data_IF_353209702536
#
_entry.id   IF_353209702536
#
_cell.length_a   1.000
_cell.length_b   1.000
_cell.length_c   1.000
_cell.angle_alpha   90.00
_cell.angle_beta   90.00
_cell.angle_gamma   90.00
#
_symmetry.space_group_name_H-M   'P 1'
#
loop_
_entity.id
_entity.type
_entity.pdbx_description
1 polymer ?
#
# COMPACT_ATOMS: atom_id res chain seq x y z
N UNK A 1 5.66 -4.37 2.72
CA UNK A 1 7.26 -3.83 2.62
C UNK A 1 7.07 -3.74 0.52
N UNK A 2 6.01 -4.09 0.18
CA UNK A 2 6.23 -4.06 -1.52
C UNK A 2 6.71 -2.87 -2.51
N UNK A 3 6.44 -1.85 -2.51
CA UNK A 3 6.55 -0.55 -2.92
C UNK A 3 8.39 0.18 -1.82
N UNK A 4 8.10 0.10 -0.64
CA UNK A 4 9.52 0.14 -0.34
C UNK A 4 10.58 -0.57 -0.77
N UNK A 5 10.09 -1.90 -1.44
CA UNK A 5 11.05 -3.00 -1.74
C UNK A 5 12.11 -2.29 -3.24
N UNK A 6 10.97 -1.83 -3.80
CA UNK A 6 11.51 -1.23 -5.02
C UNK A 6 12.29 0.33 -5.37
N UNK A 7 12.21 1.00 -3.66
CA UNK A 7 13.11 2.24 -3.86
C UNK A 7 14.11 1.48 -3.35
N UNK A 8 15.08 0.48 -3.15
CA UNK A 8 16.31 0.35 -2.60
C UNK A 8 16.97 -0.29 -4.50
N UNK A 9 16.18 -0.44 -5.38
CA UNK A 9 16.45 -0.68 -6.67
C UNK A 9 16.86 1.06 -7.64
N UNK A 10 15.82 2.14 -6.76
CA UNK A 10 15.89 3.56 -7.58
C UNK A 10 17.49 4.29 -6.92
N UNK A 11 17.41 3.91 -5.15
CA UNK A 11 18.73 4.42 -5.07
C UNK A 11 20.28 3.85 -5.13
N UNK A 12 19.79 2.40 -6.01
CA UNK A 12 21.01 1.92 -6.34
C UNK A 12 21.25 2.20 -8.07
N UNK A 13 20.27 2.57 -9.10
CA UNK A 13 20.57 2.96 -10.45
C UNK A 13 20.09 4.38 -10.47
N UNK A 14 19.84 5.11 -9.95
CA UNK A 14 19.70 6.57 -9.82
C UNK A 14 18.98 7.37 -10.34
N UNK A 15 17.35 7.16 -9.94
CA UNK A 15 16.39 7.57 -10.30
C UNK A 15 14.70 7.19 -9.72
N UNK A 16 14.41 8.27 -9.51
CA UNK A 16 12.65 7.72 -8.56
C UNK A 16 11.92 6.93 -9.85
N UNK A 17 12.04 5.22 -9.46
CA UNK A 17 11.11 5.15 -10.16
C UNK A 17 9.21 4.59 -10.19
N UNK A 18 8.45 4.38 -10.48
CA UNK A 18 7.21 4.40 -10.96
C UNK A 18 6.34 4.21 -9.47
N UNK A 19 7.02 2.96 -8.94
CA UNK A 19 6.64 2.40 -7.90
C UNK A 19 6.94 3.37 -6.73
N UNK A 20 8.00 4.07 -6.38
CA UNK A 20 8.05 5.10 -5.52
C UNK A 20 7.57 6.15 -5.56
N UNK A 21 6.71 6.55 -6.39
CA UNK A 21 6.07 7.60 -7.14
C UNK A 21 5.01 7.63 -6.15
N UNK A 22 4.32 5.86 -7.01
CA UNK A 22 3.25 5.54 -6.20
C UNK A 22 3.31 5.38 -4.45
N UNK A 23 4.16 5.05 -3.46
CA UNK A 23 4.45 4.85 -2.66
C UNK A 23 4.45 6.48 -2.12
N UNK A 24 5.16 7.76 -2.56
CA UNK A 24 5.47 8.74 -2.37
C UNK A 24 3.90 9.41 -1.89
N UNK A 25 3.05 9.32 -3.57
CA UNK A 25 1.71 9.94 -3.14
C UNK A 25 1.03 9.24 -2.25
N UNK A 26 0.74 8.13 -1.85
CA UNK A 26 0.00 7.29 -0.68
C UNK A 26 0.21 7.30 0.25
N UNK A 27 1.76 8.31 0.96
CA UNK A 27 2.05 8.88 2.02
C UNK A 27 1.57 9.87 2.36
N UNK A 28 1.15 10.69 0.96
CA UNK A 28 0.18 12.15 1.34
C UNK A 28 -1.24 11.87 2.19
N UNK A 29 -1.41 10.57 2.09
CA UNK A 29 -2.91 10.50 2.70
C UNK A 29 -2.14 9.80 3.88
N UNK A 30 -0.87 9.44 4.88
CA UNK A 30 0.09 8.77 5.80
C UNK A 30 0.71 7.41 5.31
N UNK A 31 1.54 7.38 6.45
CA UNK A 31 2.54 6.03 6.10
C UNK A 31 1.60 4.66 6.13
N UNK A 32 0.67 4.99 7.25
CA UNK A 32 -0.36 3.14 7.22
C UNK A 32 -1.30 3.33 5.63
N UNK A 33 -1.49 4.06 5.29
CA UNK A 33 -2.82 3.84 3.88
C UNK A 33 -1.66 3.21 2.75
N UNK A 34 -0.40 3.77 2.89
CA UNK A 34 0.55 3.21 1.91
C UNK A 34 0.62 1.85 2.11
N UNK A 35 0.93 1.43 3.65
CA UNK A 35 1.33 0.46 3.97
C UNK A 35 -0.18 -0.80 3.95
N UNK A 36 -1.01 -0.62 4.01
CA UNK A 36 -2.56 -0.81 4.11
C UNK A 36 -2.58 -1.54 2.29
N UNK A 37 -1.96 -0.58 1.34
CA UNK A 37 -2.22 -1.02 -0.25
C UNK A 37 -1.03 -1.98 -0.19
N UNK A 38 0.25 -1.73 0.30
CA UNK A 38 1.44 -2.77 0.31
C UNK A 38 1.19 -4.16 0.19
N UNK A 39 0.65 -4.52 1.61
CA UNK A 39 0.19 -5.60 2.27
C UNK A 39 -0.81 -6.32 1.79
N UNK A 40 -1.94 -5.66 1.37
CA UNK A 40 -2.88 -5.95 0.44
C UNK A 40 -2.96 -6.21 -0.80
N UNK A 41 -2.04 -6.21 -1.63
CA UNK A 41 -1.66 -6.03 -3.28
C UNK A 41 -0.66 -7.27 -2.72
N UNK A 42 0.19 -7.58 -1.51
CA UNK A 42 1.14 -8.61 -1.78
C UNK A 42 -0.12 -9.79 -1.09
N UNK A 43 -0.41 -9.76 0.22
CA UNK A 43 -1.68 -10.68 0.02
C UNK A 43 -2.36 -11.28 -1.22
N UNK A 44 -2.86 -10.51 -1.82
CA UNK A 44 -3.45 -10.85 -2.72
C UNK A 44 -2.92 -11.60 -4.03
N UNK A 45 -1.26 -11.28 -4.47
CA UNK A 45 -0.26 -12.10 -4.94
C UNK A 45 0.29 -13.27 -4.90
N UNK A 46 -0.06 -13.55 -3.50
CA UNK A 46 0.19 -14.56 -2.23
C UNK A 46 -1.28 -15.89 -2.68
N UNK A 47 -2.17 -15.14 -2.79
CA UNK A 47 -3.50 -15.74 -3.23
C UNK A 47 -3.92 -16.20 -1.83
N UNK A 48 -3.72 -15.26 -0.66
CA UNK A 48 -4.28 -15.19 0.87
C UNK A 48 -5.54 -14.59 1.36
N UNK A 49 -5.69 -13.62 0.39
CA UNK A 49 -7.28 -13.01 0.60
C UNK A 49 -8.17 -13.78 -1.10
N UNK A 50 -9.28 -13.15 -0.97
CA UNK A 50 -10.18 -13.69 -1.95
C UNK A 50 -9.91 -12.70 -3.14
N UNK A 51 -9.84 -13.10 -4.42
CA UNK A 51 -9.85 -12.37 -5.39
C UNK A 51 -11.20 -11.69 -5.79
N UNK A 52 -11.20 -10.06 -5.95
CA UNK A 52 -12.38 -9.14 -6.44
C UNK A 52 -13.27 -8.91 -5.59
N UNK A 53 -12.45 -9.29 -3.77
CA UNK A 53 -13.56 -9.07 -2.82
C UNK A 53 -13.12 -7.37 -1.47
N UNK A 54 -13.67 -6.45 -1.28
CA UNK A 54 -13.51 -6.08 -0.48
C UNK A 54 -12.73 -6.21 1.02
N UNK A 55 -11.59 -6.08 1.44
CA UNK A 55 -10.92 -6.37 2.52
C UNK A 55 -10.57 -5.34 3.71
N UNK A 56 -10.89 -5.57 4.73
CA UNK A 56 -10.14 -4.35 5.74
C UNK A 56 -8.69 -4.76 6.06
N UNK A 57 -8.23 -3.90 5.87
CA UNK A 57 -6.42 -3.93 5.68
C UNK A 57 -5.93 -2.63 7.04
N UNK A 58 -4.99 -2.98 7.43
CA UNK A 58 -4.55 -2.65 9.21
C UNK A 58 -3.23 -1.99 8.42
N UNK A 59 -2.87 -1.27 8.81
CA UNK A 59 -1.35 -0.73 8.52
C UNK A 59 -1.12 0.36 9.63
N UNK A 60 0.67 0.92 10.05
CA UNK A 60 1.06 1.95 10.84
C UNK A 60 2.34 2.58 10.56
N UNK A 61 2.70 3.45 11.06
CA UNK A 61 3.65 4.32 10.77
C UNK A 61 4.62 4.08 11.82
N UNK A 62 6.01 3.61 10.87
CA UNK A 62 7.36 2.64 11.57
C UNK A 62 6.46 1.63 12.46
N UNK A 63 6.24 1.65 13.90
CA UNK A 63 5.31 0.69 14.29
C UNK A 63 3.95 0.65 14.95
N UNK A 64 3.64 -0.62 15.13
CA UNK A 64 2.16 -1.15 15.38
C UNK A 64 1.01 -0.61 14.36
N UNK A 65 -0.16 -0.51 14.77
CA UNK A 65 -1.08 0.40 13.76
C UNK A 65 -1.77 1.30 14.07
N UNK A 66 -1.91 2.37 13.07
CA UNK A 66 -2.72 3.54 13.50
C UNK A 66 -3.69 4.00 12.40
N UNK A 67 -3.81 3.31 11.40
CA UNK A 67 -4.73 3.06 9.98
C UNK A 67 -5.26 2.08 9.66
N UNK A 68 -6.39 2.05 9.27
CA UNK A 68 -7.34 0.96 8.67
C UNK A 68 -7.78 1.61 7.27
N UNK A 69 -8.44 0.52 6.31
CA UNK A 69 -8.89 0.88 5.07
C UNK A 69 -10.03 -0.15 4.43
N UNK A 70 -10.87 -0.10 4.16
CA UNK A 70 -11.77 -0.90 3.23
C UNK A 70 -10.69 -0.66 2.08
N UNK A 71 -10.56 -1.84 1.29
CA UNK A 71 -9.45 -2.10 0.14
C UNK A 71 -10.17 -3.15 -0.77
N UNK A 72 -10.42 -2.94 -2.37
CA UNK A 72 -10.11 -4.12 -3.21
C UNK A 72 -8.86 -4.38 -3.59
N UNK A 73 -7.97 -5.48 -3.49
CA UNK A 73 -6.75 -5.01 -4.11
C UNK A 73 -6.46 -5.93 -5.29
N UNK A 74 -5.93 -5.63 -6.08
CA UNK A 74 -5.44 -6.23 -7.14
C UNK A 74 -4.31 -6.65 -7.13
N UNK A 75 -3.73 -7.70 -7.82
CA UNK A 75 -2.27 -8.44 -8.22
C UNK A 75 -1.50 -6.87 -8.69
N UNK A 76 -0.15 -6.99 -7.83
CA UNK A 76 0.93 -6.34 -8.21
C UNK A 76 1.17 -6.12 -9.93
N UNK A 77 0.41 -6.41 -11.04
CA UNK A 77 0.98 -6.67 -12.47
C UNK A 77 -0.21 -5.23 -13.12
N UNK A 78 -1.22 -5.50 -11.85
CA UNK A 78 -2.76 -4.89 -12.17
C UNK A 78 -2.71 -3.49 -11.21
N UNK A 79 -1.56 -3.37 -10.36
CA UNK A 79 -1.74 -2.64 -9.03
C UNK A 79 -2.77 -1.15 -9.36
N UNK A 80 -2.89 -0.59 -10.27
CA UNK A 80 -3.36 0.66 -10.74
C UNK A 80 -5.07 0.30 -10.68
N UNK A 81 -5.70 -1.05 -10.67
CA UNK A 81 -6.93 -1.55 -10.73
C UNK A 81 -7.15 -1.66 -8.85
N UNK A 82 -6.27 -1.54 -8.51
CA UNK A 82 -6.67 -1.37 -6.61
C UNK A 82 -7.23 -0.45 -6.47
N UNK A 83 -8.47 -0.45 -5.50
CA UNK A 83 -9.18 0.52 -5.29
C UNK A 83 -9.84 0.55 -3.60
N UNK A 84 -9.38 1.86 -3.32
CA UNK A 84 -9.75 2.31 -1.62
C UNK A 84 -10.65 2.65 -1.76
N UNK A 85 -11.76 1.52 -1.41
CA UNK A 85 -13.20 1.74 -0.78
C UNK A 85 -13.60 3.18 0.34
N UNK A 86 -12.63 2.77 1.35
CA UNK A 86 -12.75 3.78 2.50
C UNK A 86 -11.66 3.60 3.59
N UNK A 87 -11.53 4.78 4.19
CA UNK A 87 -10.23 4.82 4.67
C UNK A 87 -11.45 5.20 6.33
N UNK A 88 -11.00 4.10 7.26
CA UNK A 88 -11.92 4.02 8.37
C UNK A 88 -11.26 4.92 9.62
N UNK A 89 -9.96 5.04 9.74
CA UNK A 89 -8.93 5.79 10.62
C UNK A 89 -7.85 6.07 10.00
N UNK A 90 -7.12 7.02 10.36
CA UNK A 90 -5.62 7.46 9.87
C UNK A 90 -5.35 8.89 11.09
N UNK A 91 -3.75 8.80 10.97
CA UNK A 91 -3.40 9.78 11.67
C UNK A 91 -4.16 10.87 11.33
N UNK A 92 -4.05 12.19 12.06
CA UNK A 92 -4.47 13.56 11.97
C UNK A 92 -3.21 14.26 11.13
N UNK A 93 -2.11 14.14 11.63
CA UNK A 93 -1.34 14.62 11.72
C UNK A 93 -0.04 13.75 10.73
N UNK A 94 0.85 14.43 10.26
CA UNK A 94 1.88 13.44 9.25
C UNK A 94 2.85 13.70 10.70
#
# INVERSE_FOLDING_TARGET
QLLRGYGLISNKFGGTYPVEIMANTLRMLGQGVKVCVEISVMAQDAGLIPYGKEIIAIGGSDRGADTAVIIKPAHGSCIFDTWISEILCKPSNK
#
